data_IF_712556736091
#
_entry.id   IF_712556736091
#
_cell.length_a   1.000
_cell.length_b   1.000
_cell.length_c   1.000
_cell.angle_alpha   90.00
_cell.angle_beta   90.00
_cell.angle_gamma   90.00
#
_symmetry.space_group_name_H-M   'P 1'
#
loop_
_entity.id
_entity.type
_entity.pdbx_description
1 polymer ?
#
# COMPACT_ATOMS: atom_id res chain seq x y z
N UNK A 1 -4.80 -5.22 22.62
CA UNK A 1 -4.19 -5.16 21.61
C UNK A 1 -5.41 -4.74 20.50
N UNK A 2 -4.87 -3.49 19.65
CA UNK A 2 -5.92 -3.14 18.31
C UNK A 2 -6.42 -4.12 17.62
N UNK A 3 -7.64 -3.79 17.51
CA UNK A 3 -8.31 -4.22 16.03
C UNK A 3 -7.97 -4.47 14.71
N UNK A 4 -8.27 -5.23 13.76
CA UNK A 4 -7.62 -5.58 12.61
C UNK A 4 -8.61 -5.80 11.12
N UNK A 5 -8.73 -4.95 10.75
CA UNK A 5 -9.33 -5.49 9.61
C UNK A 5 -8.57 -5.91 8.41
N UNK A 6 -8.52 -7.30 7.35
CA UNK A 6 -7.80 -7.73 6.54
C UNK A 6 -8.46 -7.41 5.34
N UNK A 7 -8.33 -6.29 4.58
CA UNK A 7 -9.36 -6.46 3.49
C UNK A 7 -8.59 -6.17 1.84
N UNK A 8 -8.86 -6.92 0.70
CA UNK A 8 -8.40 -6.60 -0.02
C UNK A 8 -10.11 -5.92 -1.02
N UNK A 9 -8.99 -5.34 -2.36
CA UNK A 9 -10.27 -4.39 -3.41
C UNK A 9 -9.41 -4.98 -4.32
N UNK A 10 -11.13 -4.91 -5.14
CA UNK A 10 -10.06 -5.06 -6.76
C UNK A 10 -11.60 -4.86 -7.47
N UNK A 11 -11.27 -3.71 -8.69
CA UNK A 11 -12.62 -3.75 -9.69
C UNK A 11 -13.05 -4.49 -11.16
N UNK A 12 -11.94 -5.59 -10.70
CA UNK A 12 -12.19 -6.37 -11.96
C UNK A 12 -12.37 -7.97 -11.29
N UNK A 13 -12.92 -9.05 -11.35
CA UNK A 13 -12.76 -10.03 -11.15
C UNK A 13 -12.19 -11.57 -11.25
N UNK A 14 -11.22 -10.49 -12.11
CA UNK A 14 -10.23 -11.67 -12.22
C UNK A 14 -8.55 -11.59 -11.16
N UNK A 15 -9.00 -10.70 -10.47
CA UNK A 15 -8.21 -11.27 -9.17
C UNK A 15 -8.86 -11.04 -8.24
N UNK A 16 -10.06 -11.77 -8.07
CA UNK A 16 -10.74 -11.93 -7.46
C UNK A 16 -10.66 -12.96 -6.48
N UNK A 17 -10.64 -14.14 -6.97
CA UNK A 17 -9.65 -15.14 -6.64
C UNK A 17 -8.61 -15.50 -5.55
N UNK A 18 -7.58 -14.40 -6.70
CA UNK A 18 -6.45 -14.27 -5.62
C UNK A 18 -6.14 -13.24 -4.51
N UNK A 19 -7.33 -12.41 -4.20
CA UNK A 19 -7.82 -12.00 -3.44
C UNK A 19 -8.21 -12.11 -1.93
N UNK A 20 -9.28 -12.88 -2.44
CA UNK A 20 -10.12 -13.66 -1.58
C UNK A 20 -8.60 -15.15 -0.78
N UNK A 21 -7.74 -15.57 -1.48
CA UNK A 21 -6.37 -16.54 -0.91
C UNK A 21 -5.45 -15.55 -0.24
N UNK A 22 -5.10 -14.56 -0.67
CA UNK A 22 -4.59 -13.32 -0.06
C UNK A 22 -5.02 -13.02 1.59
N UNK A 23 -6.55 -12.86 1.75
CA UNK A 23 -7.63 -12.32 3.06
C UNK A 23 -7.42 -13.90 3.72
N UNK A 24 -7.95 -14.86 3.22
CA UNK A 24 -8.02 -16.15 3.77
C UNK A 24 -6.40 -16.45 4.39
N UNK A 25 -5.28 -16.54 3.75
CA UNK A 25 -4.19 -16.96 4.34
C UNK A 25 -3.57 -15.91 5.26
N UNK A 26 -3.72 -14.64 4.93
CA UNK A 26 -3.18 -13.51 5.88
C UNK A 26 -4.33 -14.10 7.16
N UNK A 27 -5.48 -13.77 7.32
CA UNK A 27 -6.15 -14.08 8.53
C UNK A 27 -5.74 -15.69 9.37
N UNK A 28 -5.44 -16.46 8.40
CA UNK A 28 -4.85 -18.09 9.77
C UNK A 28 -3.83 -17.90 10.04
N UNK A 29 -2.54 -16.88 9.12
CA UNK A 29 -1.70 -16.67 10.14
C UNK A 29 -1.36 -15.61 11.48
N UNK A 30 -2.53 -15.05 11.43
CA UNK A 30 -2.63 -13.94 12.08
C UNK A 30 -3.89 -13.98 13.41
N UNK A 31 -4.70 -15.05 12.91
CA UNK A 31 -6.06 -15.21 13.84
C UNK A 31 -5.74 -15.59 15.34
N UNK A 32 -4.27 -16.06 15.96
CA UNK A 32 -4.31 -16.90 16.70
C UNK A 32 -3.44 -15.79 17.60
N UNK A 33 -3.06 -14.80 17.06
CA UNK A 33 -1.89 -13.39 17.36
C UNK A 33 -2.79 -11.91 17.89
N UNK A 34 -3.72 -11.96 16.56
CA UNK A 34 -4.69 -10.87 16.80
C UNK A 34 -5.83 -11.64 17.22
N UNK A 35 -6.57 -10.94 18.24
CA UNK A 35 -8.08 -11.57 18.77
C UNK A 35 -9.07 -11.39 17.81
N UNK A 36 -9.21 -9.65 17.83
CA UNK A 36 -10.16 -9.09 16.67
C UNK A 36 -9.78 -8.92 15.44
N UNK A 37 -10.18 -9.97 14.06
CA UNK A 37 -9.94 -9.85 13.47
C UNK A 37 -10.87 -9.18 12.73
N UNK A 38 -11.52 -9.11 11.37
CA UNK A 38 -12.87 -8.88 10.25
C UNK A 38 -11.81 -8.76 9.22
N UNK A 39 -12.34 -9.71 8.20
CA UNK A 39 -12.27 -10.09 6.83
C UNK A 39 -13.10 -9.57 5.72
N UNK A 40 -12.75 -8.57 4.49
CA UNK A 40 -13.01 -7.82 3.60
C UNK A 40 -12.64 -8.20 2.52
N UNK A 41 -13.77 -8.37 1.63
CA UNK A 41 -13.32 -8.48 -0.06
C UNK A 41 -14.91 -7.64 -0.17
N UNK A 42 -14.12 -6.46 -1.41
CA UNK A 42 -14.67 -5.42 -2.12
C UNK A 42 -14.45 -5.72 -3.30
N UNK A 43 -15.46 -6.24 -4.26
CA UNK A 43 -15.15 -6.38 -5.46
C UNK A 43 -16.61 -6.88 -6.35
N UNK A 44 -16.75 -6.58 -7.99
CA UNK A 44 -17.77 -6.36 -8.54
C UNK A 44 -19.19 -7.32 -8.36
N UNK A 45 -18.58 -8.69 -8.22
CA UNK A 45 -19.13 -10.13 -7.90
C UNK A 45 -18.60 -10.71 -6.71
N UNK A 46 -19.33 -11.30 -5.68
CA UNK A 46 -19.15 -12.41 -4.75
C UNK A 46 -18.74 -13.61 -5.23
N UNK A 47 -17.20 -13.93 -5.03
CA UNK A 47 -17.00 -15.03 -5.38
C UNK A 47 -17.73 -16.48 -4.73
N UNK A 48 -18.11 -17.65 -5.93
CA UNK A 48 -18.91 -18.69 -5.23
C UNK A 48 -19.03 -19.47 -3.99
N UNK A 49 -17.37 -19.72 -4.40
CA UNK A 49 -16.58 -20.17 -2.51
C UNK A 49 -16.30 -19.14 -2.17
N UNK A 50 -16.73 -18.17 -1.62
CA UNK A 50 -16.21 -17.50 -0.34
C UNK A 50 -16.02 -17.88 0.93
N UNK A 51 -14.99 -18.02 1.58
CA UNK A 51 -14.95 -18.46 2.88
C UNK A 51 -15.88 -17.48 4.33
N UNK A 52 -16.96 -18.09 4.71
CA UNK A 52 -17.92 -17.70 5.67
C UNK A 52 -17.62 -16.61 6.48
N UNK A 53 -16.50 -16.69 7.01
CA UNK A 53 -15.75 -15.39 7.69
C UNK A 53 -15.37 -14.38 6.98
N UNK A 54 -15.57 -14.08 5.68
CA UNK A 54 -15.18 -13.08 4.39
C UNK A 54 -16.28 -12.21 4.35
N UNK A 55 -16.64 -10.94 4.76
CA UNK A 55 -17.39 -10.28 4.39
C UNK A 55 -17.60 -9.92 2.91
N UNK A 56 -18.08 -9.94 1.85
CA UNK A 56 -18.16 -9.21 0.81
C UNK A 56 -19.06 -7.96 0.98
N UNK A 57 -18.67 -6.86 0.21
CA UNK A 57 -18.55 -5.91 -0.29
C UNK A 57 -19.37 -5.25 -1.99
N UNK A 58 -20.11 -5.60 -2.44
CA UNK A 58 -20.36 -5.03 -4.07
C UNK A 58 -19.89 -4.46 -4.72
N UNK A 59 -18.81 -3.68 -5.45
CA UNK A 59 -19.17 -2.53 -5.89
C UNK A 59 -19.37 -2.37 -8.04
N UNK A 60 -19.00 -1.30 -7.95
CA UNK A 60 -18.92 -1.04 -9.28
C UNK A 60 -17.74 -1.81 -10.27
N UNK A 61 -17.65 -2.36 -11.29
CA UNK A 61 -16.54 -2.28 -11.76
C UNK A 61 -15.42 -0.95 -12.26
N UNK A 62 -14.07 -1.22 -11.75
CA UNK A 62 -13.37 -0.05 -11.95
C UNK A 62 -12.03 -0.50 -12.26
N UNK A 63 -11.10 0.63 -13.10
CA UNK A 63 -9.46 0.19 -13.16
C UNK A 63 -8.48 0.71 -12.24
N UNK A 64 -7.19 0.50 -12.59
CA UNK A 64 -6.46 0.54 -11.51
C UNK A 64 -6.20 2.50 -11.21
N UNK A 65 -6.52 3.64 -12.52
CA UNK A 65 -6.74 4.34 -11.40
C UNK A 65 -7.84 4.72 -10.75
N UNK A 66 -9.09 4.58 -10.91
CA UNK A 66 -9.82 4.25 -10.21
C UNK A 66 -9.96 3.83 -8.35
N UNK A 67 -8.94 2.10 -8.58
CA UNK A 67 -8.17 1.84 -7.22
C UNK A 67 -7.90 2.31 -6.44
N UNK A 68 -6.87 3.55 -6.74
CA UNK A 68 -5.95 4.07 -6.24
C UNK A 68 -6.78 5.28 -5.31
N UNK A 69 -8.17 6.12 -6.06
CA UNK A 69 -9.16 6.47 -5.60
C UNK A 69 -9.75 6.06 -4.98
N UNK A 70 -10.11 4.67 -4.80
CA UNK A 70 -10.79 3.62 -3.88
C UNK A 70 -10.11 3.34 -2.07
N UNK A 71 -8.87 3.53 -2.61
CA UNK A 71 -7.99 3.11 -1.53
C UNK A 71 -7.71 4.51 -0.48
N UNK A 72 -7.67 5.61 -1.49
CA UNK A 72 -7.69 6.71 -0.49
C UNK A 72 -8.79 7.19 0.15
N UNK A 73 -9.96 7.20 -0.68
CA UNK A 73 -11.49 7.90 -0.17
C UNK A 73 -12.18 7.08 0.24
N UNK A 74 -12.55 5.96 -0.09
CA UNK A 74 -13.39 5.09 -0.16
C UNK A 74 -13.36 3.79 0.63
N UNK A 75 -11.99 3.54 1.30
CA UNK A 75 -11.73 2.31 1.88
C UNK A 75 -11.98 2.39 3.41
N UNK A 76 -12.09 3.43 4.06
CA UNK A 76 -12.22 3.93 5.14
C UNK A 76 -13.94 3.35 5.46
N UNK A 77 -14.79 3.54 4.50
CA UNK A 77 -16.20 3.09 4.82
C UNK A 77 -16.28 1.88 4.65
N UNK A 78 -15.49 0.98 4.93
CA UNK A 78 -15.52 -0.68 5.10
C UNK A 78 -14.80 -1.30 6.03
N UNK A 79 -13.82 -0.50 6.83
CA UNK A 79 -12.95 -0.54 7.93
C UNK A 79 -13.90 0.12 8.86
N UNK A 80 -14.19 -1.16 9.83
CA UNK A 80 -14.99 -1.05 11.42
C UNK A 80 -13.81 -1.08 12.88
N UNK A 81 -12.37 -1.19 12.56
CA UNK A 81 -11.61 -1.76 13.01
C UNK A 81 -10.15 -0.70 12.92
N UNK A 82 -9.55 -0.46 14.42
CA UNK A 82 -8.19 0.41 14.58
C UNK A 82 -7.35 0.66 13.70
N UNK A 83 -7.36 -0.55 13.02
CA UNK A 83 -6.17 -0.92 12.14
C UNK A 83 -6.58 -1.47 10.72
N UNK A 84 -6.25 -1.22 9.14
CA UNK A 84 -6.53 -1.93 8.31
C UNK A 84 -5.42 -2.61 7.39
N UNK A 85 -5.28 -3.79 7.48
CA UNK A 85 -4.13 -4.82 6.21
C UNK A 85 -4.96 -4.79 5.21
N UNK A 86 -4.22 -4.00 4.50
CA UNK A 86 -4.33 -4.21 3.02
C UNK A 86 -4.00 -4.97 2.26
N UNK A 87 -4.43 -6.36 1.61
CA UNK A 87 -4.00 -7.07 0.63
C UNK A 87 -4.18 -7.42 -0.70
N UNK A 88 -3.48 -7.13 -1.62
CA UNK A 88 -3.34 -7.50 -3.05
C UNK A 88 -3.64 -8.92 -3.13
N UNK A 89 -3.81 -9.25 -4.49
CA UNK A 89 -3.86 -10.77 -4.94
C UNK A 89 -2.41 -11.32 -5.16
N UNK A 90 -1.58 -10.58 -4.94
CA UNK A 90 0.15 -10.51 -5.27
C UNK A 90 0.65 -10.38 -4.08
N UNK A 91 0.07 -10.06 -3.00
CA UNK A 91 0.78 -9.92 -1.76
C UNK A 91 -0.07 -9.84 -0.23
N UNK A 92 0.59 -11.01 0.37
CA UNK A 92 -0.15 -11.09 1.65
C UNK A 92 0.45 -11.95 2.88
N UNK A 93 0.31 -12.18 4.02
CA UNK A 93 0.98 -12.75 5.16
C UNK A 93 1.84 -14.12 4.89
N UNK A 94 3.19 -14.10 4.82
CA UNK A 94 4.06 -15.27 4.61
C UNK A 94 3.99 -16.28 6.02
N UNK A 95 4.50 -15.54 7.25
CA UNK A 95 4.92 -15.97 8.48
C UNK A 95 3.92 -15.31 9.48
N UNK A 96 3.44 -15.34 10.32
CA UNK A 96 2.45 -14.89 11.30
C UNK A 96 3.56 -14.81 12.35
N UNK A 97 4.26 -16.24 12.99
CA UNK A 97 4.88 -15.36 13.51
C UNK A 97 6.32 -14.61 13.64
N UNK A 98 6.38 -13.76 12.57
CA UNK A 98 7.62 -12.18 12.58
C UNK A 98 6.39 -11.31 12.53
N UNK A 99 5.01 -11.17 12.92
CA UNK A 99 4.27 -10.19 13.61
C UNK A 99 4.62 -9.40 14.87
N UNK A 100 5.10 -8.07 14.78
CA UNK A 100 5.33 -7.32 16.11
C UNK A 100 4.48 -6.66 16.36
N UNK A 101 4.07 -6.47 17.78
CA UNK A 101 3.03 -5.36 18.27
C UNK A 101 3.48 -4.27 18.09
N UNK A 102 4.66 -3.48 17.34
CA UNK A 102 5.58 -2.29 17.53
C UNK A 102 4.98 -1.70 16.24
N UNK A 103 4.01 -3.21 15.26
CA UNK A 103 3.52 -2.80 14.09
C UNK A 103 2.39 -1.35 14.08
N UNK A 104 1.85 -1.88 15.40
CA UNK A 104 0.88 -0.67 15.82
C UNK A 104 1.12 0.67 16.24
N UNK A 105 2.28 0.70 16.25
CA UNK A 105 2.70 2.20 16.85
C UNK A 105 2.89 2.90 15.28
N UNK A 106 2.50 2.43 14.44
CA UNK A 106 2.69 3.41 13.19
C UNK A 106 1.52 2.91 12.51
N UNK A 107 0.89 4.43 11.97
CA UNK A 107 -0.01 4.61 10.66
C UNK A 107 0.11 3.77 9.87
N UNK A 108 0.86 4.32 8.83
CA UNK A 108 1.33 3.11 7.37
C UNK A 108 2.56 2.84 7.97
N UNK A 109 2.58 1.36 7.04
CA UNK A 109 3.68 0.50 7.00
C UNK A 109 3.15 -0.28 5.60
N UNK A 110 4.14 0.17 4.47
CA UNK A 110 4.56 -0.50 2.92
C UNK A 110 5.75 -1.28 2.98
N UNK A 111 5.90 -1.99 1.74
CA UNK A 111 7.18 -2.63 1.29
C UNK A 111 8.01 -1.15 1.02
N UNK A 112 9.53 -1.26 1.50
CA UNK A 112 9.69 -0.17 1.34
C UNK A 112 10.71 -0.17 -0.05
N UNK A 113 10.11 0.62 -1.54
CA UNK A 113 11.01 0.98 -2.38
C UNK A 113 12.19 1.16 -2.12
N UNK A 114 13.08 0.38 -1.80
CA UNK A 114 14.44 0.49 -1.46
C UNK A 114 15.58 1.59 -2.35
N UNK A 115 15.36 1.72 -3.69
CA UNK A 115 15.84 2.18 -4.48
C UNK A 115 14.71 3.67 -4.85
N UNK A 116 13.51 3.74 -4.70
CA UNK A 116 13.11 4.94 -4.89
C UNK A 116 12.84 6.19 -3.82
N UNK A 117 13.37 7.00 -4.39
CA UNK A 117 13.99 8.08 -3.82
C UNK A 117 12.74 9.18 -4.45
N UNK A 118 11.91 9.67 -3.90
CA UNK A 118 10.99 10.75 -4.22
C UNK A 118 11.50 12.24 -3.85
N UNK A 119 12.13 13.29 -4.53
CA UNK A 119 12.14 14.53 -3.79
C UNK A 119 10.45 15.06 -3.68
N UNK A 120 10.57 15.92 -2.76
CA UNK A 120 8.99 17.14 -2.65
C UNK A 120 9.93 17.90 -2.32
N UNK A 121 9.53 19.21 -2.72
CA UNK A 121 10.00 20.78 -2.98
C UNK A 121 8.73 21.49 -2.81
N UNK A 122 8.69 22.38 -2.21
CA UNK A 122 7.48 23.36 -2.05
C UNK A 122 5.65 22.65 -1.65
N UNK A 123 6.11 21.60 -1.10
CA UNK A 123 4.85 20.76 -1.30
C UNK A 123 4.53 20.18 -2.44
N UNK A 124 4.78 20.32 -3.41
CA UNK A 124 4.80 19.13 -4.95
C UNK A 124 6.21 18.16 -5.34
N UNK A 125 5.98 17.04 -5.41
CA UNK A 125 6.46 16.19 -5.98
C UNK A 125 7.22 16.33 -7.38
N UNK A 126 8.50 16.49 -7.22
CA UNK A 126 9.38 17.46 -8.43
C UNK A 126 9.89 15.77 -9.31
N UNK A 127 11.31 14.60 -8.60
CA UNK A 127 11.32 13.59 -9.61
C UNK A 127 11.25 12.52 -8.41
N UNK A 128 11.75 11.46 -9.71
CA UNK A 128 12.15 9.88 -8.55
C UNK A 128 13.25 9.81 -8.81
N UNK A 129 14.15 9.41 -7.94
CA UNK A 129 15.73 9.21 -8.39
C UNK A 129 15.84 7.01 -7.27
N UNK A 130 16.53 6.53 -8.76
CA UNK A 130 16.75 5.39 -8.82
C UNK A 130 17.81 5.02 -8.08
N UNK A 131 18.11 4.75 -6.93
CA UNK A 131 19.89 4.82 -6.22
C UNK A 131 19.35 4.26 -4.96
N UNK A 132 20.17 3.26 -4.33
CA UNK A 132 20.59 2.81 -3.37
C UNK A 132 20.22 3.45 -2.08
N UNK A 133 21.74 4.76 -1.84
CA UNK A 133 21.61 5.38 -0.66
C UNK A 133 20.55 6.64 -0.73
N UNK A 134 20.61 7.53 0.02
CA UNK A 134 19.93 8.83 0.08
C UNK A 134 20.41 9.80 -1.05
N UNK A 135 19.76 10.32 -1.67
CA UNK A 135 20.14 11.56 -2.11
C UNK A 135 20.18 12.92 -1.33
N UNK A 136 21.28 13.55 -1.67
CA UNK A 136 21.60 14.85 -1.14
C UNK A 136 20.67 15.72 -1.70
N UNK A 137 19.52 16.47 -0.64
CA UNK A 137 18.95 17.73 -1.12
C UNK A 137 20.03 18.86 -1.82
N UNK A 138 19.42 18.85 -3.27
CA UNK A 138 20.16 20.06 -4.54
C UNK A 138 19.44 21.23 -4.05
N UNK A 139 18.67 21.71 -3.51
CA UNK A 139 17.31 22.95 -2.84
C UNK A 139 17.25 22.88 -1.49
N UNK A 140 17.35 23.93 -1.16
CA UNK A 140 16.68 24.62 0.10
C UNK A 140 15.28 23.98 0.45
N UNK A 141 15.19 23.29 0.97
CA UNK A 141 13.83 22.73 1.67
C UNK A 141 13.14 21.65 0.77
N UNK A 142 13.98 21.01 -0.14
CA UNK A 142 13.95 19.93 -0.56
C UNK A 142 14.15 18.52 0.23
N UNK A 143 12.92 17.48 0.73
CA UNK A 143 13.19 16.42 0.83
C UNK A 143 12.89 15.14 0.11
N UNK A 144 13.66 14.53 0.52
CA UNK A 144 13.49 12.98 0.37
C UNK A 144 12.84 12.20 0.82
N UNK A 145 12.05 11.61 0.67
CA UNK A 145 11.04 10.55 0.90
C UNK A 145 11.32 8.87 0.08
N UNK A 146 11.17 8.19 0.76
CA UNK A 146 11.71 6.64 0.51
C UNK A 146 9.87 6.08 0.26
N UNK A 147 9.51 6.03 -1.07
CA UNK A 147 8.24 5.35 -1.17
C UNK A 147 8.24 4.02 -0.22
N UNK A 148 6.90 3.52 -0.60
CA UNK A 148 6.39 2.92 0.55
C UNK A 148 4.83 2.03 -0.64
N UNK A 149 5.07 0.94 -1.00
CA UNK A 149 4.51 0.11 -1.72
C UNK A 149 2.72 0.08 -0.83
N UNK A 150 1.43 0.31 -1.35
CA UNK A 150 0.53 0.26 -1.09
C UNK A 150 -0.18 -1.22 -1.07
N UNK A 151 0.03 -2.26 -1.73
CA UNK A 151 -0.51 -3.36 -1.70
C UNK A 151 -0.25 -4.56 -0.73
N UNK A 152 0.43 -4.45 -0.11
CA UNK A 152 0.62 -5.00 0.99
C UNK A 152 1.09 -3.97 2.51
N UNK A 153 -0.21 -3.42 2.61
CA UNK A 153 0.13 -2.43 4.10
C UNK A 153 -0.51 -2.44 5.41
N UNK A 154 0.03 -1.92 6.36
CA UNK A 154 -0.67 -1.56 7.64
C UNK A 154 -1.07 -0.15 7.66
N UNK A 155 -2.65 0.68 8.20
CA UNK A 155 -3.08 2.00 8.08
C UNK A 155 -3.85 1.74 9.22
N UNK A 156 -3.26 2.90 9.82
CA UNK A 156 -4.56 3.11 10.60
C UNK A 156 -5.52 3.74 10.68
N UNK A 157 -7.13 3.56 11.13
CA UNK A 157 -8.16 3.83 11.03
C UNK A 157 -8.06 5.73 10.82
N UNK A 158 -6.67 6.07 12.01
CA UNK A 158 -7.00 7.62 11.75
C UNK A 158 -6.05 8.10 10.17
N UNK A 159 -5.11 7.34 9.50
CA UNK A 159 -4.38 7.49 8.07
C UNK A 159 -5.69 7.46 6.91
N UNK A 160 -6.68 6.42 7.26
CA UNK A 160 -7.38 5.91 6.41
C UNK A 160 -8.75 7.27 6.46
N UNK A 161 -8.81 8.01 7.48
CA UNK A 161 -9.65 9.15 7.28
C UNK A 161 -9.17 10.13 7.19
N UNK A 162 -7.75 10.59 6.82
CA UNK A 162 -6.83 11.43 7.35
C UNK A 162 -6.88 12.74 5.69
N UNK A 163 -6.84 11.53 4.54
CA UNK A 163 -7.13 12.12 3.11
C UNK A 163 -9.08 13.17 3.04
N UNK A 164 -9.82 12.94 3.47
CA UNK A 164 -10.85 13.54 3.76
C UNK A 164 -11.00 14.08 4.55
N UNK A 165 -10.55 13.99 5.83
CA UNK A 165 -10.42 15.02 7.03
C UNK A 165 -9.62 16.61 6.60
N UNK A 166 -8.75 16.28 6.13
CA UNK A 166 -7.62 17.51 5.83
C UNK A 166 -8.26 18.44 4.60
N UNK A 167 -8.96 17.53 4.06
CA UNK A 167 -9.53 17.71 2.37
C UNK A 167 -7.64 17.86 1.67
N UNK A 168 -7.27 16.71 1.81
CA UNK A 168 -6.09 16.02 0.88
C UNK A 168 -6.63 16.01 -0.40
N UNK A 169 -6.65 16.49 -1.61
CA UNK A 169 -7.40 16.32 -2.78
C UNK A 169 -6.05 15.71 -4.03
N UNK A 170 -6.44 14.76 -4.36
CA UNK A 170 -5.38 14.16 -5.21
C UNK A 170 -5.61 14.50 -6.83
N UNK A 171 -4.75 15.63 -7.45
CA UNK A 171 -4.48 15.60 -8.75
C UNK A 171 -4.17 15.17 -9.53
N UNK A 172 -4.92 14.84 -10.62
CA UNK A 172 -4.17 13.20 -11.59
C UNK A 172 -3.90 14.35 -12.62
N UNK A 173 -2.69 14.49 -13.06
CA UNK A 173 -2.29 15.36 -14.19
C UNK A 173 -2.29 14.43 -15.73
N UNK A 174 -2.71 15.11 -16.71
CA UNK A 174 -2.66 14.22 -17.94
C UNK A 174 -1.47 13.71 -18.13
N UNK A 175 -2.12 12.27 -18.70
CA UNK A 175 -1.30 11.32 -19.38
C UNK A 175 -0.03 11.86 -20.28
N UNK A 176 0.92 10.80 -19.97
CA UNK A 176 2.29 11.33 -21.08
C UNK A 176 2.03 11.04 -22.40
N UNK A 177 2.45 11.75 -23.50
CA UNK A 177 2.12 11.88 -24.97
C UNK A 177 2.82 10.11 -25.38
N UNK A 178 1.53 9.54 -25.64
CA UNK A 178 2.35 8.23 -26.73
C UNK A 178 3.83 8.50 -27.39
N UNK A 179 5.18 7.63 -26.97
CA UNK A 179 5.99 7.74 -27.63
C UNK A 179 6.37 6.20 -27.58
N UNK A 180 6.60 5.51 -29.20
CA UNK A 180 7.62 4.60 -29.45
C UNK A 180 6.49 3.32 -29.82
N UNK A 181 7.21 2.68 -31.10
CA UNK A 181 7.24 2.00 -32.26
C UNK A 181 6.40 1.16 -32.18
N UNK A 182 5.29 0.43 -31.29
CA UNK A 182 4.00 -0.70 -31.41
C UNK A 182 2.79 -0.14 -31.31
N UNK A 183 1.80 -0.80 -32.83
CA UNK A 183 0.79 0.13 -32.94
C UNK A 183 -0.70 -0.02 -31.88
N UNK A 184 -0.06 0.00 -30.60
CA UNK A 184 -0.89 -0.41 -28.90
C UNK A 184 -0.22 0.96 -28.64
N UNK A 185 -1.07 1.41 -28.53
CA UNK A 185 -1.27 3.05 -27.99
C UNK A 185 -2.07 2.53 -26.24
N UNK A 186 -1.34 3.25 -25.05
CA UNK A 186 -2.17 3.13 -23.86
C UNK A 186 -1.50 4.11 -23.19
N UNK A 187 -2.69 4.44 -22.15
CA UNK A 187 -2.15 5.82 -21.48
C UNK A 187 -0.89 5.54 -19.92
N UNK A 188 -0.13 6.38 -19.99
CA UNK A 188 0.83 6.24 -19.12
C UNK A 188 0.91 7.71 -18.39
N UNK A 189 1.67 7.10 -17.05
CA UNK A 189 1.85 8.73 -16.69
C UNK A 189 3.60 8.31 -15.79
N UNK A 190 4.27 9.21 -16.12
CA UNK A 190 5.82 8.89 -15.51
C UNK A 190 6.10 10.28 -15.22
N UNK A 191 6.10 10.72 -14.06
CA UNK A 191 5.89 9.51 -12.75
C UNK A 191 4.94 9.52 -12.13
N UNK A 192 4.18 8.33 -11.29
CA UNK A 192 3.11 7.53 -11.09
C UNK A 192 2.51 8.39 -9.69
N UNK A 193 2.39 9.86 -9.57
CA UNK A 193 2.03 10.65 -8.51
C UNK A 193 0.81 9.98 -8.31
N UNK A 194 -0.43 9.80 -8.90
CA UNK A 194 -1.08 9.75 -8.48
C UNK A 194 -1.37 8.03 -8.16
N UNK A 195 -0.58 7.17 -7.58
CA UNK A 195 -0.55 6.18 -7.04
C UNK A 195 -0.72 6.71 -5.49
N UNK A 196 -1.71 5.84 -4.81
CA UNK A 196 -1.98 6.04 -3.51
C UNK A 196 -1.09 6.21 -2.33
N UNK A 197 0.02 5.05 -2.31
CA UNK A 197 1.37 5.08 -2.01
C UNK A 197 2.05 6.26 -2.17
N UNK A 198 2.11 6.46 -3.30
CA UNK A 198 3.33 7.38 -3.96
C UNK A 198 2.81 9.02 -3.07
N UNK A 199 1.24 9.24 -3.16
CA UNK A 199 0.13 10.16 -2.76
C UNK A 199 0.63 10.12 -1.16
N UNK A 200 0.29 9.13 -0.35
CA UNK A 200 0.56 8.94 0.75
C UNK A 200 1.87 9.29 1.40
N UNK A 201 3.21 8.16 0.74
CA UNK A 201 4.07 7.92 1.68
C UNK A 201 5.08 9.23 1.10
N UNK A 202 5.24 10.13 -0.19
CA UNK A 202 5.70 10.84 -0.55
C UNK A 202 5.11 12.34 -0.62
N UNK A 203 4.16 11.98 -1.64
CA UNK A 203 3.90 13.51 -1.86
C UNK A 203 3.34 14.25 -0.40
N UNK A 204 1.97 14.17 0.24
CA UNK A 204 1.64 14.31 1.15
C UNK A 204 2.37 13.86 2.61
N UNK A 205 3.48 13.43 2.62
CA UNK A 205 4.06 12.65 4.08
C UNK A 205 3.95 14.01 4.61
N UNK A 206 4.94 14.95 4.22
CA UNK A 206 5.37 16.27 5.03
C UNK A 206 3.92 16.78 5.47
N UNK A 207 2.75 16.77 5.26
CA UNK A 207 1.51 17.10 5.73
C UNK A 207 0.66 16.63 6.54
N UNK A 208 1.10 15.16 6.55
CA UNK A 208 0.50 13.75 7.10
C UNK A 208 1.52 13.98 8.26
N UNK A 209 2.57 13.84 8.62
CA UNK A 209 3.64 14.02 9.79
C UNK A 209 3.73 14.84 10.54
N UNK A 210 2.97 16.19 9.94
CA UNK A 210 2.62 17.53 10.92
C UNK A 210 1.16 17.47 11.74
N UNK A 211 0.19 16.28 10.89
CA UNK A 211 -1.40 16.11 11.27
C UNK A 211 -1.03 15.01 12.31
N UNK A 212 0.14 14.49 12.48
CA UNK A 212 0.61 13.67 13.24
C UNK A 212 0.26 12.09 13.25
N UNK A 213 0.66 11.49 11.81
CA UNK A 213 0.67 10.25 11.22
C UNK A 213 1.77 9.77 10.84
N UNK A 214 2.51 8.73 11.49
CA UNK A 214 3.64 8.00 11.53
C UNK A 214 3.88 7.42 10.69
N UNK A 215 4.92 6.95 9.74
CA UNK A 215 5.24 6.43 8.87
C UNK A 215 6.02 5.44 9.16
N UNK A 216 6.42 4.16 9.10
CA UNK A 216 7.30 3.27 9.93
C UNK A 216 8.70 4.36 9.26
N UNK A 217 9.78 3.67 10.09
CA UNK A 217 10.88 3.58 9.23
C UNK A 217 11.00 2.64 8.56
N UNK A 218 12.46 2.94 7.70
CA UNK A 218 13.03 1.68 6.36
C UNK A 218 13.21 0.43 7.44
N UNK A 219 13.67 0.49 8.73
CA UNK A 219 13.99 -0.58 8.94
C UNK A 219 13.30 -1.21 9.52
N UNK A 220 12.07 -0.65 10.13
CA UNK A 220 10.74 -1.55 10.02
C UNK A 220 10.50 -2.20 9.34
N UNK A 221 9.95 -1.03 8.20
CA UNK A 221 9.23 -1.49 6.89
C UNK A 221 9.83 -2.89 6.25
N UNK A 222 11.06 -2.63 6.24
CA UNK A 222 11.91 -4.02 5.77
C UNK A 222 11.62 -5.57 6.48
N UNK A 223 11.12 -5.66 7.48
CA UNK A 223 10.80 -6.68 8.46
C UNK A 223 9.16 -7.19 8.35
N UNK A 224 8.30 -6.34 7.72
CA UNK A 224 6.67 -6.30 7.86
C UNK A 224 6.94 -6.68 5.94
N UNK A 225 7.47 -6.12 5.09
CA UNK A 225 7.24 -6.52 4.19
C UNK A 225 8.11 -6.86 3.03
N UNK A 226 8.61 -6.93 1.56
CA UNK A 226 8.92 -6.53 0.47
C UNK A 226 8.73 -7.32 -1.15
N UNK A 227 9.13 -6.21 -1.50
CA UNK A 227 8.64 -6.12 -3.13
C UNK A 227 9.65 -7.06 -3.71
N UNK A 228 11.21 -6.99 -3.30
CA UNK A 228 12.27 -7.93 -4.06
C UNK A 228 13.16 -8.69 -2.99
N UNK A 229 12.45 -9.97 -2.59
CA UNK A 229 13.26 -10.63 -2.03
C UNK A 229 14.82 -10.79 -1.83
N UNK A 230 15.51 -10.79 -3.01
CA UNK A 230 16.82 -10.38 -2.97
C UNK A 230 17.04 -9.13 -2.34
N UNK A 231 16.51 -8.15 -2.45
CA UNK A 231 16.89 -6.63 -1.65
C UNK A 231 16.70 -6.98 -0.23
N UNK A 232 15.42 -7.98 0.20
CA UNK A 232 15.71 -8.10 1.73
C UNK A 232 17.04 -8.24 2.28
N UNK A 233 17.88 -9.03 1.50
CA UNK A 233 19.32 -9.85 2.18
C UNK A 233 20.53 -9.09 2.18
N UNK A 234 20.42 -7.90 0.84
CA UNK A 234 21.61 -7.40 0.84
C UNK A 234 21.22 -5.67 1.77
N UNK A 235 20.18 -5.87 2.40
CA UNK A 235 20.46 -4.45 3.02
C UNK A 235 20.14 -5.26 4.55
N UNK A 236 20.55 -6.28 5.23
CA UNK A 236 20.28 -6.91 6.35
C UNK A 236 19.51 -7.14 6.84
N UNK A 237 18.07 -7.19 6.12
CA UNK A 237 16.79 -8.00 6.08
C UNK A 237 17.50 -9.84 6.11
N UNK A 238 16.49 -10.32 6.83
CA UNK A 238 16.61 -11.69 6.42
C UNK A 238 15.20 -12.21 6.27
N UNK A 239 15.07 -13.39 4.99
CA UNK A 239 13.74 -14.01 4.64
C UNK A 239 13.17 -14.87 5.61
N UNK A 240 13.86 -14.91 6.41
CA UNK A 240 12.99 -15.83 7.66
C UNK A 240 12.48 -14.82 9.06
N UNK A 241 12.75 -13.18 8.80
CA UNK A 241 11.81 -12.77 9.54
C UNK A 241 11.27 -11.49 8.97
N UNK A 242 10.02 -11.79 7.33
CA UNK A 242 9.79 -10.79 7.03
C UNK A 242 8.01 -12.03 7.50
N UNK A 243 6.95 -10.99 7.72
CA UNK A 243 5.91 -10.98 7.66
C UNK A 243 5.02 -11.73 6.40
N UNK A 244 5.44 -10.50 5.55
CA UNK A 244 4.72 -10.29 4.39
C UNK A 244 5.56 -10.45 2.97
N UNK A 245 4.94 -10.78 1.92
CA UNK A 245 4.94 -9.61 0.75
C UNK A 245 4.58 -8.99 -0.40
N UNK A 246 4.81 -8.37 -1.21
CA UNK A 246 3.91 -7.77 -2.30
C UNK A 246 4.71 -8.49 -4.04
N UNK A 247 4.73 -9.07 -4.55
CA UNK A 247 5.36 -9.40 -5.51
C UNK A 247 4.80 -8.64 -6.89
N UNK A 248 5.49 -7.29 -6.88
CA UNK A 248 4.96 -7.46 -8.49
C UNK A 248 5.64 -8.39 -9.37
N UNK A 249 4.84 -8.87 -10.22
CA UNK A 249 5.08 -9.99 -11.50
C UNK A 249 5.34 -9.09 -12.29
N UNK A 250 5.96 -8.46 -12.85
CA UNK A 250 6.40 -7.60 -13.86
C UNK A 250 5.38 -7.99 -15.06
N UNK A 251 4.35 -7.60 -14.85
CA UNK A 251 2.85 -6.79 -15.69
C UNK A 251 3.33 -6.45 -17.16
#
# INVERSE_FOLDING_TARGET
>A
MPSLTIAAVTGYDGYTQGSVYAINRSYHELKDRIPDIRCVLISPNKPQDLPSHIQHFRVAPFGYLEYNLFILYSLVQFVETDFCLVVQNDGWVLDGTQWRDEFFDYDYIGSPLVTHWASVWQGQPHQIKYQFLRPTPTRAGEVFYQAQNGGFSLRSLKLLEAPRGMGLNMEIMPPDLFSGSNDTHQLKWSPPWHHEDMFLSVWKRGELERYGIKFAPESLAMTFSTENPDCCENYGGSRDRLLGFHLSVVS
#
